data_IF_784517446360
#
_entry.id   IF_784517446360
#
_cell.length_a   1.000
_cell.length_b   1.000
_cell.length_c   1.000
_cell.angle_alpha   90.00
_cell.angle_beta   90.00
_cell.angle_gamma   90.00
#
_symmetry.space_group_name_H-M   'P 1'
#
loop_
_entity.id
_entity.type
_entity.pdbx_description
1 polymer ?
#
# COMPACT_ATOMS: atom_id res chain seq x y z
N UNK A 1 13.01 -0.53 -15.09
CA UNK A 1 12.84 -2.43 -15.45
C UNK A 1 11.64 -2.66 -14.63
N UNK A 2 11.28 -4.08 -15.52
CA UNK A 2 9.86 -5.11 -14.93
C UNK A 2 10.26 -6.38 -15.40
N UNK A 3 9.84 -7.18 -13.95
CA UNK A 3 10.03 -8.01 -13.75
C UNK A 3 8.71 -8.94 -13.22
N UNK A 4 8.51 -9.96 -14.09
CA UNK A 4 7.55 -10.87 -14.24
C UNK A 4 7.95 -11.98 -13.78
N UNK A 5 7.32 -12.36 -12.24
CA UNK A 5 7.22 -13.72 -11.55
C UNK A 5 5.81 -14.39 -11.72
N UNK A 6 6.12 -15.63 -12.09
CA UNK A 6 4.88 -16.71 -12.16
C UNK A 6 4.90 -17.60 -11.20
N UNK A 7 3.77 -17.92 -10.81
CA UNK A 7 3.37 -18.90 -9.65
C UNK A 7 3.35 -20.13 -10.25
N UNK A 8 3.52 -21.37 -10.16
CA UNK A 8 2.99 -22.55 -11.26
C UNK A 8 1.35 -23.00 -11.01
N UNK A 9 1.09 -22.71 -9.55
CA UNK A 9 -0.34 -22.94 -8.87
C UNK A 9 -0.76 -21.42 -8.21
N UNK A 10 -1.85 -21.18 -8.19
CA UNK A 10 -2.67 -20.29 -7.21
C UNK A 10 -2.21 -20.25 -5.90
N UNK A 11 -1.24 -19.36 -4.89
CA UNK A 11 -0.97 -19.28 -3.62
C UNK A 11 -1.83 -18.17 -3.51
N UNK A 12 -2.84 -17.79 -3.75
CA UNK A 12 -3.10 -16.32 -2.76
C UNK A 12 -2.53 -15.20 -3.00
N UNK A 13 -2.95 -14.15 -2.64
CA UNK A 13 -2.41 -12.89 -2.67
C UNK A 13 -1.43 -12.68 -1.40
N UNK A 14 -1.30 -13.26 0.09
CA UNK A 14 -0.69 -13.15 0.45
C UNK A 14 0.80 -13.44 0.61
N UNK A 15 0.70 -15.12 0.47
CA UNK A 15 2.15 -15.69 -0.09
C UNK A 15 2.80 -14.90 -1.79
N UNK A 16 2.20 -14.46 -2.07
CA UNK A 16 2.46 -13.49 -3.59
C UNK A 16 3.34 -12.24 -3.07
N UNK A 17 2.73 -11.40 -1.94
CA UNK A 17 3.42 -10.36 -1.18
C UNK A 17 4.37 -10.59 -0.87
N UNK A 18 4.32 -12.02 0.38
CA UNK A 18 5.37 -11.91 1.05
C UNK A 18 6.71 -12.41 -0.15
N UNK A 19 6.50 -13.27 -1.15
CA UNK A 19 7.53 -13.60 -1.96
C UNK A 19 7.81 -12.12 -2.67
N UNK A 20 7.28 -10.87 -3.09
CA UNK A 20 7.49 -10.03 -3.76
C UNK A 20 8.11 -8.89 -2.63
N UNK A 21 8.27 -8.46 -1.55
CA UNK A 21 8.93 -8.02 -0.55
C UNK A 21 10.60 -8.86 -0.32
N UNK A 22 10.73 -10.15 -0.34
CA UNK A 22 11.35 -10.65 -0.73
C UNK A 22 12.30 -10.77 -1.76
N UNK A 23 11.87 -10.20 -2.62
CA UNK A 23 12.59 -9.63 -3.97
C UNK A 23 12.72 -8.31 -4.04
N UNK A 24 12.34 -7.32 -3.56
CA UNK A 24 12.37 -5.54 -3.83
C UNK A 24 13.70 -5.37 -3.42
N UNK A 25 14.25 -4.67 -4.30
CA UNK A 25 15.06 -3.73 -3.68
C UNK A 25 15.37 -2.11 -3.60
N UNK A 26 14.08 -1.69 -3.85
CA UNK A 26 13.72 -0.36 -3.85
C UNK A 26 13.80 -0.06 -2.23
N UNK A 27 13.65 1.53 -2.14
CA UNK A 27 13.93 2.00 -0.98
C UNK A 27 12.24 1.81 -0.05
N UNK A 28 11.50 1.75 -1.39
CA UNK A 28 9.99 2.02 -1.02
C UNK A 28 8.92 1.17 -1.70
N UNK A 29 8.21 0.59 -1.59
CA UNK A 29 7.01 -0.38 -1.87
C UNK A 29 6.27 1.14 -2.38
N UNK A 30 5.13 0.85 -3.48
CA UNK A 30 3.79 0.85 -3.54
C UNK A 30 3.18 -0.26 -4.20
N UNK A 31 1.63 -0.87 -3.02
CA UNK A 31 1.07 -1.74 -3.78
C UNK A 31 0.28 -1.09 -4.79
N UNK A 32 -0.33 -2.14 -5.79
CA UNK A 32 -1.45 -1.95 -6.77
C UNK A 32 -1.90 -2.67 -7.36
N UNK A 33 -3.23 -2.99 -6.80
CA UNK A 33 -4.22 -4.00 -7.22
C UNK A 33 -4.54 -4.41 -8.88
N UNK A 34 -4.31 -5.38 -9.37
CA UNK A 34 -4.31 -5.59 -10.61
C UNK A 34 -5.62 -5.04 -11.51
N UNK A 35 -6.61 -4.81 -10.86
CA UNK A 35 -8.33 -3.87 -11.21
C UNK A 35 -7.81 -2.30 -11.27
N UNK A 36 -6.54 -1.74 -10.39
CA UNK A 36 -6.53 -0.58 -10.53
C UNK A 36 -5.71 0.27 -11.25
N UNK A 37 -5.31 1.54 -11.31
CA UNK A 37 -4.21 2.39 -11.77
C UNK A 37 -4.19 3.57 -11.20
N UNK A 38 -3.10 3.95 -11.61
CA UNK A 38 -2.07 5.12 -10.84
C UNK A 38 -2.34 5.89 -11.87
N UNK A 39 -2.07 7.42 -11.13
CA UNK A 39 -2.31 8.87 -11.94
C UNK A 39 -0.88 9.02 -12.35
N UNK A 40 -0.43 9.58 -13.72
CA UNK A 40 0.99 9.72 -14.32
C UNK A 40 1.88 10.15 -13.21
N UNK A 41 1.49 11.18 -12.35
CA UNK A 41 2.15 11.86 -11.23
C UNK A 41 2.48 11.45 -9.65
N UNK A 42 1.38 10.27 -9.52
CA UNK A 42 1.19 10.01 -8.19
C UNK A 42 2.76 9.76 -8.05
N UNK A 43 3.54 8.88 -8.16
CA UNK A 43 5.10 8.40 -7.89
C UNK A 43 5.90 10.08 -7.65
N UNK A 44 5.99 10.61 -8.42
CA UNK A 44 6.52 11.96 -8.05
C UNK A 44 6.05 12.49 -6.95
N UNK A 45 4.60 12.61 -6.76
CA UNK A 45 4.52 13.70 -5.95
C UNK A 45 4.36 12.63 -4.47
N UNK A 46 4.17 11.32 -4.34
CA UNK A 46 4.38 10.58 -3.14
C UNK A 46 6.01 10.94 -2.65
N UNK A 47 6.83 10.37 -3.40
CA UNK A 47 8.30 11.12 -3.24
C UNK A 47 8.85 12.07 -2.68
N UNK A 48 8.54 13.15 -3.52
CA UNK A 48 8.35 14.73 -3.39
C UNK A 48 7.81 14.51 -1.57
N UNK A 49 6.87 14.44 -1.33
CA UNK A 49 5.79 14.77 -0.08
C UNK A 49 7.62 13.75 0.74
N UNK A 50 7.66 12.49 0.38
CA UNK A 50 8.49 11.86 1.16
C UNK A 50 9.78 12.64 1.62
N UNK A 51 10.56 12.80 0.81
CA UNK A 51 11.55 13.61 1.00
C UNK A 51 11.32 15.04 1.69
N UNK A 52 10.15 15.98 1.71
CA UNK A 52 10.27 16.70 2.38
C UNK A 52 9.86 16.89 3.65
N UNK A 53 9.45 15.57 4.02
CA UNK A 53 9.16 15.07 5.41
C UNK A 53 9.67 14.01 6.13
N UNK A 54 10.69 13.70 5.79
CA UNK A 54 11.31 12.15 5.61
C UNK A 54 10.32 10.83 6.01
N UNK A 55 9.06 11.33 5.74
CA UNK A 55 8.15 10.37 6.24
C UNK A 55 8.42 9.21 5.66
N UNK A 56 8.25 7.57 7.17
CA UNK A 56 7.89 6.26 6.38
C UNK A 56 6.94 5.72 5.79
N UNK A 57 5.61 6.77 5.97
CA UNK A 57 4.16 6.36 5.28
C UNK A 57 3.99 7.88 4.31
N UNK A 58 3.45 7.46 2.88
CA UNK A 58 3.21 8.63 2.94
C UNK A 58 1.98 8.17 1.84
N UNK A 59 0.58 8.60 2.32
CA UNK A 59 -0.74 8.15 2.01
C UNK A 59 -1.24 9.49 0.95
N UNK A 60 -1.51 9.16 -0.53
CA UNK A 60 -2.44 9.97 -1.31
C UNK A 60 -4.24 10.29 -1.20
N UNK A 61 -4.86 10.69 -1.92
CA UNK A 61 -6.04 10.49 -2.12
C UNK A 61 -7.10 9.36 -3.17
N UNK A 62 -7.50 8.45 -3.22
CA UNK A 62 -8.12 7.77 -4.24
C UNK A 62 -9.45 7.91 -4.72
N UNK A 63 -9.68 7.90 -5.89
CA UNK A 63 -10.38 7.84 -7.64
C UNK A 63 -11.00 6.31 -7.44
N UNK A 64 -12.36 6.84 -7.16
CA UNK A 64 -13.07 5.34 -7.41
C UNK A 64 -13.92 5.33 -8.54
N UNK A 65 -14.11 4.37 -9.29
CA UNK A 65 -14.64 4.47 -10.46
C UNK A 65 -15.67 3.87 -10.27
N UNK A 66 -17.18 4.24 -10.59
CA UNK A 66 -18.15 3.65 -10.58
C UNK A 66 -19.08 3.30 -11.72
N UNK A 67 -19.73 2.26 -11.51
CA UNK A 67 -20.90 1.99 -12.71
C UNK A 67 -21.25 3.67 -13.79
N UNK A 68 -21.42 3.15 -14.56
CA UNK A 68 -21.66 4.31 -15.64
C UNK A 68 -21.24 5.22 -15.81
N UNK A 69 -19.63 5.31 -15.59
CA UNK A 69 -18.27 6.73 -15.89
C UNK A 69 -18.38 7.47 -14.86
N UNK A 70 -19.53 7.46 -13.74
CA UNK A 70 -18.99 7.73 -12.30
C UNK A 70 -17.77 7.67 -11.83
N UNK A 71 -17.62 8.64 -10.71
CA UNK A 71 -15.91 8.70 -10.15
C UNK A 71 -16.53 9.09 -8.84
N UNK A 72 -15.82 9.41 -7.71
CA UNK A 72 -15.73 9.70 -6.49
C UNK A 72 -14.40 9.80 -5.98
N UNK A 73 -14.15 11.03 -5.32
CA UNK A 73 -12.88 10.94 -4.65
C UNK A 73 -12.92 10.77 -2.97
N UNK A 74 -12.24 9.65 -2.96
CA UNK A 74 -11.61 9.18 -1.23
C UNK A 74 -10.85 9.80 -1.17
N UNK A 75 -11.26 10.86 0.37
CA UNK A 75 -10.25 11.87 0.81
C UNK A 75 -9.56 11.52 2.03
N UNK A 76 -8.31 11.01 1.56
CA UNK A 76 -6.95 10.47 3.13
C UNK A 76 -7.61 11.58 4.49
N UNK A 77 -7.39 11.13 5.27
CA UNK A 77 -7.36 11.92 6.50
C UNK A 77 -5.69 12.47 6.40
N UNK A 78 -5.46 13.52 7.00
CA UNK A 78 -4.01 14.54 7.12
C UNK A 78 -3.80 13.78 8.22
N UNK A 79 -2.59 13.45 8.66
CA UNK A 79 -1.58 12.74 9.80
C UNK A 79 -0.42 13.46 10.17
N UNK A 80 0.09 13.60 10.89
CA UNK A 80 1.82 13.98 10.67
C UNK A 80 2.58 13.08 11.51
N UNK A 81 2.24 12.29 12.45
CA UNK A 81 2.79 11.35 13.02
C UNK A 81 2.26 10.23 13.00
N UNK A 82 3.01 8.88 13.12
CA UNK A 82 2.87 7.56 13.31
C UNK A 82 1.60 7.66 14.13
N UNK A 83 1.78 7.94 15.28
CA UNK A 83 0.76 7.65 16.58
C UNK A 83 -0.89 8.58 16.05
N UNK A 84 -0.75 9.49 15.19
CA UNK A 84 -1.64 10.10 14.96
C UNK A 84 -2.78 9.01 13.52
N UNK A 85 -1.87 8.24 12.43
CA UNK A 85 -2.35 7.55 11.95
C UNK A 85 -2.82 6.08 12.48
N UNK A 86 -1.94 5.28 13.17
CA UNK A 86 -2.43 4.37 14.37
C UNK A 86 -4.00 4.98 14.84
N UNK A 87 -3.75 5.97 15.56
CA UNK A 87 -5.21 6.10 16.36
C UNK A 87 -6.44 6.45 14.93
N UNK A 88 -5.98 6.75 14.27
CA UNK A 88 -7.02 6.78 12.67
C UNK A 88 -7.41 5.50 12.41
N UNK A 89 -6.77 4.79 12.21
CA UNK A 89 -6.58 3.27 11.15
C UNK A 89 -7.92 2.87 12.28
N UNK A 90 -7.67 2.70 14.17
CA UNK A 90 -8.20 2.33 14.73
C UNK A 90 -9.51 2.67 14.73
N UNK A 91 -9.65 3.54 14.84
CA UNK A 91 -10.87 4.79 14.85
C UNK A 91 -11.82 4.36 13.16
N UNK A 92 -11.47 3.56 12.22
CA UNK A 92 -11.89 3.32 11.13
C UNK A 92 -12.39 4.37 9.91
N UNK A 93 -11.16 5.67 10.60
CA UNK A 93 -11.38 7.16 9.55
C UNK A 93 -10.28 6.90 8.45
N UNK A 94 -8.98 6.12 8.50
CA UNK A 94 -8.66 5.65 7.13
C UNK A 94 -8.37 4.20 7.29
N UNK A 95 -9.37 3.88 5.56
CA UNK A 95 -9.31 2.72 5.40
C UNK A 95 -7.63 1.93 5.86
N UNK A 96 -7.83 0.74 6.23
CA UNK A 96 -7.09 -0.18 6.34
C UNK A 96 -6.46 -1.00 5.14
N UNK A 97 -6.11 -0.30 4.16
CA UNK A 97 -5.93 -0.62 3.27
C UNK A 97 -4.24 -0.76 2.49
N UNK A 98 -3.23 -1.71 1.60
CA UNK A 98 -2.38 -1.64 1.55
C UNK A 98 -1.76 -0.44 0.14
N UNK A 99 -2.92 -0.20 -0.42
CA UNK A 99 -3.17 0.53 -1.69
C UNK A 99 -3.11 2.07 -1.81
N UNK A 100 -3.15 2.98 -1.96
CA UNK A 100 -2.65 4.63 -2.27
C UNK A 100 -1.72 4.68 -1.01
N UNK A 101 -0.27 4.23 -0.66
CA UNK A 101 0.38 4.54 0.14
C UNK A 101 1.90 3.94 -1.04
N UNK A 102 3.10 5.32 -0.51
CA UNK A 102 4.10 4.87 -0.32
C UNK A 102 4.84 4.31 0.97
N UNK A 103 5.58 3.72 1.15
CA UNK A 103 5.89 2.89 2.25
C UNK A 103 7.27 2.17 2.51
N UNK A 104 8.02 2.71 3.17
CA UNK A 104 9.60 2.65 3.26
C UNK A 104 9.50 0.70 3.34
N UNK A 105 10.96 0.33 2.67
CA UNK A 105 10.60 -1.23 2.26
C UNK A 105 11.02 -1.61 3.83
N UNK A 106 12.20 -1.20 4.76
CA UNK A 106 12.83 -1.20 5.59
C UNK A 106 11.60 -1.69 7.15
N UNK A 107 10.88 -1.01 6.50
CA UNK A 107 9.23 -1.47 7.81
C UNK A 107 8.60 -2.80 7.47
N UNK A 108 8.56 -3.85 6.43
CA UNK A 108 8.32 -4.76 5.52
C UNK A 108 9.35 -5.45 6.68
N UNK A 109 10.98 -5.24 6.45
CA UNK A 109 11.96 -6.25 6.13
C UNK A 109 12.32 -6.72 8.23
N UNK A 110 12.31 -5.14 8.90
CA UNK A 110 13.30 -5.29 9.98
C UNK A 110 11.85 -5.52 11.07
N UNK A 111 10.67 -5.74 11.04
CA UNK A 111 9.28 -5.67 11.82
C UNK A 111 8.91 -7.22 11.35
N UNK A 112 9.08 -7.94 10.09
CA UNK A 112 8.96 -8.95 10.01
C UNK A 112 7.53 -9.04 9.66
N UNK A 113 6.82 -8.35 9.06
CA UNK A 113 5.68 -7.80 8.50
C UNK A 113 5.40 -8.54 7.17
N UNK A 114 4.58 -9.65 7.80
CA UNK A 114 4.01 -10.84 6.67
C UNK A 114 2.66 -11.07 6.71
N UNK A 115 1.84 -10.83 5.77
CA UNK A 115 0.63 -11.63 6.12
C UNK A 115 0.62 -13.15 6.09
N UNK A 116 -0.44 -13.77 7.08
CA UNK A 116 -0.46 -15.24 6.84
C UNK A 116 -1.05 -15.54 5.31
N UNK A 117 -0.18 -17.01 5.04
CA UNK A 117 -0.76 -17.39 4.00
C UNK A 117 -1.90 -18.16 4.00
N UNK A 118 -2.69 -18.19 3.06
CA UNK A 118 -4.37 -19.04 2.82
C UNK A 118 -5.30 -18.28 3.46
N UNK A 119 -4.94 -16.56 4.17
CA UNK A 119 -6.21 -15.97 4.38
C UNK A 119 -5.84 -15.06 3.47
N UNK A 120 -7.57 -15.36 2.78
CA UNK A 120 -7.76 -14.51 1.61
C UNK A 120 -9.22 -13.39 1.62
N UNK A 121 -9.03 -12.93 3.11
CA UNK A 121 -9.86 -11.83 3.42
C UNK A 121 -9.05 -11.12 4.73
N UNK A 122 -8.98 -9.72 4.19
CA UNK A 122 -8.62 -8.58 5.74
C UNK A 122 -7.01 -9.05 6.05
N UNK A 123 -6.29 -9.69 4.82
CA UNK A 123 -4.49 -9.85 5.20
C UNK A 123 -4.05 -8.35 4.85
N UNK A 124 -4.76 -7.26 4.11
CA UNK A 124 -4.78 -6.17 4.43
C UNK A 124 -4.14 -5.30 5.91
N UNK A 125 -4.85 -6.43 6.96
CA UNK A 125 -4.91 -5.70 8.41
C UNK A 125 -3.50 -6.24 8.97
N UNK A 126 -2.84 -7.50 7.94
CA UNK A 126 -1.60 -7.81 8.49
C UNK A 126 -0.40 -7.08 7.64
N UNK A 127 -0.88 -6.48 6.77
CA UNK A 127 0.29 -6.31 5.94
C UNK A 127 0.22 -4.49 6.22
N UNK A 128 -0.42 -3.90 6.84
CA UNK A 128 -0.17 -2.31 7.10
C UNK A 128 1.22 -2.46 8.26
N UNK A 129 2.17 -1.54 8.01
CA UNK A 129 3.32 -1.78 9.10
C UNK A 129 2.59 -0.43 10.29
#
# INVERSE_FOLDING_TARGET
QVKIVRQPVNVGLSAVRNKAVSMMSGEFVMWVDSDDFVELDMVEKLVSAQRQNDADIVTCNTIVHLPKGKFSTMFSPIYNTPKEMTLQLLRKKVPVSVWSRLIRLCLYIDNDVQPLEGINNAEDYQQIP
#
